data_IF_569799653338
#
_entry.id   IF_569799653338
#
_cell.length_a   1.000
_cell.length_b   1.000
_cell.length_c   1.000
_cell.angle_alpha   90.00
_cell.angle_beta   90.00
_cell.angle_gamma   90.00
#
_symmetry.space_group_name_H-M   'P 1'
#
loop_
_entity.id
_entity.type
_entity.pdbx_description
1 polymer ?
#
# COMPACT_ATOMS: atom_id res chain seq x y z
N UNK A 1 -80.22 -13.20 -18.91
CA UNK A 1 -80.89 -13.54 -20.59
C UNK A 1 -80.90 -12.03 -20.87
N UNK A 2 -80.48 -11.51 -21.55
CA UNK A 2 -81.07 -10.15 -22.77
C UNK A 2 -80.85 -8.88 -21.61
N UNK A 3 -79.78 -7.94 -22.09
CA UNK A 3 -80.13 -6.56 -22.92
C UNK A 3 -78.66 -6.09 -22.98
N UNK A 4 -78.51 -5.98 -24.56
CA UNK A 4 -78.52 -4.89 -25.57
C UNK A 4 -77.10 -3.90 -25.22
N UNK A 5 -76.19 -4.01 -26.52
CA UNK A 5 -75.56 -3.41 -27.16
C UNK A 5 -75.09 -2.01 -26.48
N UNK A 6 -73.63 -2.02 -26.81
CA UNK A 6 -73.08 -0.88 -27.36
C UNK A 6 -71.42 -0.83 -27.66
N UNK A 7 -71.44 -0.64 -29.07
CA UNK A 7 -69.74 -0.32 -28.94
C UNK A 7 -69.07 0.52 -28.32
N UNK A 8 -67.84 0.15 -27.92
CA UNK A 8 -66.82 1.59 -27.77
C UNK A 8 -65.43 0.71 -28.15
N UNK A 9 -64.67 0.72 -29.24
CA UNK A 9 -63.25 0.77 -29.64
C UNK A 9 -62.60 1.55 -28.38
N UNK A 10 -61.29 0.51 -27.87
CA UNK A 10 -60.38 1.28 -26.95
C UNK A 10 -59.30 0.19 -27.62
N UNK A 11 -58.36 0.18 -28.48
CA UNK A 11 -57.12 0.13 -28.63
C UNK A 11 -56.89 -0.11 -27.23
N UNK A 12 -56.17 -1.28 -26.56
CA UNK A 12 -55.88 -1.00 -25.26
C UNK A 12 -54.01 -1.03 -26.11
N UNK A 13 -53.38 0.05 -26.07
CA UNK A 13 -51.84 0.56 -26.28
C UNK A 13 -50.98 -0.85 -25.78
N UNK A 14 -50.38 -1.30 -26.02
CA UNK A 14 -48.83 -2.24 -25.28
C UNK A 14 -48.32 -0.89 -24.58
N UNK A 15 -48.49 -0.65 -23.70
CA UNK A 15 -47.46 0.36 -22.48
C UNK A 15 -46.29 -0.69 -22.62
N UNK A 16 -45.54 -0.22 -23.54
CA UNK A 16 -43.84 -0.62 -23.51
C UNK A 16 -42.98 -0.05 -22.28
N UNK A 17 -43.16 -0.32 -21.48
CA UNK A 17 -42.39 0.07 -20.50
C UNK A 17 -41.19 0.99 -20.89
N UNK A 18 -40.84 2.18 -20.59
CA UNK A 18 -40.33 3.01 -21.22
C UNK A 18 -39.07 3.25 -20.17
N UNK A 19 -37.81 2.76 -20.55
CA UNK A 19 -37.16 2.42 -19.34
C UNK A 19 -36.76 4.30 -19.93
N UNK A 20 -36.67 5.12 -18.33
CA UNK A 20 -36.33 6.38 -18.55
C UNK A 20 -35.17 6.78 -18.91
N UNK A 21 -35.41 7.35 -20.58
CA UNK A 21 -33.87 7.60 -21.13
C UNK A 21 -33.56 9.22 -20.14
N UNK A 22 -32.03 9.08 -20.20
CA UNK A 22 -31.86 10.34 -19.20
C UNK A 22 -31.70 10.39 -17.64
N UNK A 23 -31.93 9.05 -16.58
CA UNK A 23 -30.87 9.17 -15.47
C UNK A 23 -29.65 10.57 -15.73
N UNK A 24 -29.92 11.59 -15.37
CA UNK A 24 -28.70 12.73 -15.56
C UNK A 24 -27.55 12.38 -14.78
N UNK A 25 -26.25 12.27 -15.68
CA UNK A 25 -24.79 11.90 -15.13
C UNK A 25 -24.62 12.23 -14.15
N UNK A 26 -25.12 13.50 -13.53
CA UNK A 26 -25.38 14.24 -11.94
C UNK A 26 -25.69 13.47 -11.08
N UNK A 27 -27.23 12.76 -11.06
CA UNK A 27 -27.95 11.94 -10.44
C UNK A 27 -26.84 10.63 -10.38
N UNK A 28 -26.62 10.39 -11.57
CA UNK A 28 -25.26 8.80 -11.26
C UNK A 28 -24.20 8.91 -10.50
N UNK A 29 -23.70 10.05 -10.70
CA UNK A 29 -22.32 10.80 -9.68
C UNK A 29 -22.90 10.48 -8.22
N UNK A 30 -24.34 11.64 -8.32
CA UNK A 30 -24.75 11.95 -6.70
C UNK A 30 -24.81 10.32 -6.88
N UNK A 31 -25.55 9.46 -7.06
CA UNK A 31 -26.28 8.02 -6.06
C UNK A 31 -25.11 7.04 -5.96
N UNK A 32 -23.77 6.86 -7.01
CA UNK A 32 -23.03 5.84 -6.95
C UNK A 32 -21.56 6.66 -5.96
N UNK A 33 -21.46 7.38 -6.13
CA UNK A 33 -20.40 8.17 -5.93
C UNK A 33 -20.94 8.50 -3.83
N UNK A 34 -21.98 7.57 -3.09
CA UNK A 34 -22.86 8.34 -1.91
C UNK A 34 -21.92 8.51 -0.86
N UNK A 35 -20.33 8.79 -0.98
CA UNK A 35 -19.83 8.83 0.55
C UNK A 35 -19.57 10.43 0.53
N UNK A 36 -20.13 10.88 1.59
CA UNK A 36 -19.81 12.53 1.52
C UNK A 36 -17.92 12.76 1.79
N UNK A 37 -17.41 13.76 0.98
CA UNK A 37 -15.68 13.62 0.78
C UNK A 37 -15.19 14.18 2.52
N UNK A 38 -16.35 14.57 3.18
CA UNK A 38 -15.89 14.90 4.89
C UNK A 38 -15.31 13.48 5.42
N UNK A 39 -16.19 12.67 5.24
CA UNK A 39 -16.03 11.03 6.17
C UNK A 39 -14.68 10.59 5.79
N UNK A 40 -14.60 11.03 4.08
CA UNK A 40 -13.12 9.99 3.62
C UNK A 40 -11.84 10.43 4.01
N UNK A 41 -11.85 12.24 4.15
CA UNK A 41 -11.12 13.03 5.08
C UNK A 41 -10.94 12.40 5.96
N UNK A 42 -11.74 12.23 7.14
CA UNK A 42 -11.94 11.84 8.24
C UNK A 42 -10.94 10.73 8.41
N UNK A 43 -11.37 9.67 7.55
CA UNK A 43 -10.81 8.35 7.29
C UNK A 43 -9.83 8.61 7.30
N UNK A 44 -8.81 8.99 5.83
CA UNK A 44 -8.09 8.97 5.48
C UNK A 44 -6.81 9.43 7.03
N UNK A 45 -7.49 10.74 7.70
CA UNK A 45 -6.11 11.36 8.89
C UNK A 45 -6.44 10.35 9.59
N UNK A 46 -7.35 9.39 10.07
CA UNK A 46 -6.94 7.92 11.20
C UNK A 46 -5.91 7.53 10.66
N UNK A 47 -6.27 6.84 9.01
CA UNK A 47 -5.11 6.26 8.54
C UNK A 47 -3.65 6.58 8.44
N UNK A 48 -3.27 7.69 8.11
CA UNK A 48 -2.21 9.20 8.19
C UNK A 48 -1.73 8.72 9.76
N UNK A 49 -2.41 8.70 10.61
CA UNK A 49 -1.74 8.58 12.10
C UNK A 49 -1.38 7.86 12.68
N UNK A 50 -2.40 6.25 12.36
CA UNK A 50 -1.87 5.43 12.63
C UNK A 50 -0.67 4.96 12.22
N UNK A 51 -0.84 4.83 10.59
CA UNK A 51 0.79 4.85 9.90
C UNK A 51 2.05 5.78 10.54
N UNK A 52 1.89 6.93 10.79
CA UNK A 52 3.19 7.56 11.28
C UNK A 52 3.52 7.18 12.61
N UNK A 53 2.44 6.83 13.61
CA UNK A 53 2.72 6.31 15.15
C UNK A 53 3.48 4.80 14.71
N UNK A 54 3.26 3.63 13.86
CA UNK A 54 4.03 2.55 13.78
C UNK A 54 4.61 2.97 12.81
N UNK A 55 5.39 3.90 11.80
CA UNK A 55 6.73 4.12 11.96
C UNK A 55 7.57 4.61 12.83
N UNK A 56 7.10 5.48 13.58
CA UNK A 56 7.95 6.05 14.90
C UNK A 56 8.43 4.87 15.83
N UNK A 57 7.43 3.87 16.22
CA UNK A 57 7.84 2.39 16.71
C UNK A 57 8.58 2.10 15.39
N UNK A 58 9.11 1.87 14.33
CA UNK A 58 9.75 0.96 13.96
C UNK A 58 11.16 1.74 14.02
N UNK A 59 11.35 3.26 13.79
CA UNK A 59 12.38 3.68 13.87
C UNK A 59 13.11 3.75 15.67
N UNK A 60 12.33 3.36 16.39
CA UNK A 60 12.90 3.35 17.61
C UNK A 60 13.38 2.05 17.86
N UNK A 61 12.67 0.88 17.27
CA UNK A 61 12.85 -0.97 17.36
C UNK A 61 14.08 -1.01 16.34
N UNK A 62 14.35 -0.02 15.49
CA UNK A 62 15.35 -0.89 14.18
C UNK A 62 16.26 0.11 14.00
N UNK A 63 16.49 1.66 14.84
CA UNK A 63 17.55 2.67 14.40
C UNK A 63 18.88 2.03 14.33
N UNK A 64 19.67 0.59 15.16
CA UNK A 64 20.48 0.19 15.21
C UNK A 64 20.96 -1.07 14.28
N UNK A 65 19.69 -0.97 13.61
CA UNK A 65 19.53 -2.45 12.85
C UNK A 65 19.70 -2.45 11.39
N UNK A 66 19.60 -2.88 10.77
CA UNK A 66 20.15 -3.01 9.25
C UNK A 66 18.69 -3.34 8.50
N UNK A 67 17.46 -3.17 8.78
CA UNK A 67 16.03 -3.11 8.16
C UNK A 67 16.47 -1.74 7.59
N UNK A 68 15.35 -1.64 6.85
CA UNK A 68 15.23 -0.67 5.59
C UNK A 68 14.55 0.51 6.45
N UNK A 69 14.45 1.80 6.22
CA UNK A 69 14.41 3.14 6.88
C UNK A 69 13.08 3.23 6.24
N UNK A 70 12.01 3.15 7.01
CA UNK A 70 10.84 3.33 6.58
C UNK A 70 10.39 5.13 6.47
N UNK A 71 10.00 5.65 5.41
CA UNK A 71 10.23 7.30 5.16
C UNK A 71 8.22 7.42 5.27
N UNK A 72 8.03 8.61 5.54
CA UNK A 72 6.49 9.11 5.71
C UNK A 72 5.76 8.73 4.53
N UNK A 73 4.31 8.10 5.15
CA UNK A 73 3.29 7.35 4.29
C UNK A 73 3.03 8.02 3.20
N UNK A 74 2.97 7.96 1.90
CA UNK A 74 2.09 8.83 1.08
C UNK A 74 0.88 7.63 0.20
N UNK A 75 -0.38 8.69 0.83
CA UNK A 75 -1.44 8.45 0.49
C UNK A 75 -1.59 8.27 -0.96
N UNK A 76 -2.29 6.73 -1.58
CA UNK A 76 -2.35 6.77 -2.97
C UNK A 76 -3.63 6.21 -3.77
N UNK A 77 -4.57 6.77 -4.85
CA UNK A 77 -5.35 6.01 -5.28
C UNK A 77 -6.81 6.75 -4.64
N UNK A 78 -8.28 6.52 -5.39
CA UNK A 78 -9.27 6.92 -5.09
C UNK A 78 -9.49 7.60 -3.66
N UNK A 79 -9.62 7.17 -2.69
CA UNK A 79 -10.08 6.89 -1.74
C UNK A 79 -9.16 8.50 -0.56
N UNK A 80 -7.76 7.97 -0.90
CA UNK A 80 -6.99 8.83 -0.96
C UNK A 80 -7.41 10.22 -1.73
N UNK A 81 -7.27 10.66 -2.49
CA UNK A 81 -8.13 11.65 -3.35
C UNK A 81 -8.74 12.06 -3.20
N UNK A 82 -10.10 11.64 -2.16
CA UNK A 82 -11.48 12.05 -1.48
C UNK A 82 -12.45 11.64 -2.38
N UNK A 83 -12.06 10.41 -3.24
CA UNK A 83 -13.67 9.88 -3.83
C UNK A 83 -13.59 8.01 -3.41
N UNK A 84 -14.36 7.24 -3.77
CA UNK A 84 -14.45 6.16 -3.77
C UNK A 84 -15.92 5.67 -4.70
N UNK A 85 -15.45 4.52 -5.24
CA UNK A 85 -16.77 3.85 -6.00
C UNK A 85 -17.64 3.00 -5.22
N UNK A 86 -17.01 2.73 -4.02
CA UNK A 86 -17.22 1.56 -2.95
C UNK A 86 -18.26 2.23 -1.87
N UNK A 87 -18.76 1.60 -1.71
CA UNK A 87 -19.84 1.58 -0.27
C UNK A 87 -18.27 2.42 1.01
N UNK A 88 -18.92 3.16 1.84
CA UNK A 88 -18.39 3.67 2.69
C UNK A 88 -17.82 1.87 3.83
N UNK A 89 -18.12 1.09 3.98
CA UNK A 89 -17.61 0.02 4.52
C UNK A 89 -16.74 -0.36 3.84
N UNK A 90 -16.16 -0.92 2.96
CA UNK A 90 -15.43 -1.64 1.58
C UNK A 90 -14.34 -0.64 1.29
N UNK A 91 -14.16 0.60 1.43
CA UNK A 91 -13.24 1.45 0.84
C UNK A 91 -11.73 0.92 1.61
N UNK A 92 -11.03 0.97 0.70
CA UNK A 92 -8.92 0.97 1.64
C UNK A 92 -8.81 1.65 1.10
N UNK A 93 -7.94 2.16 2.11
CA UNK A 93 -6.95 3.74 1.78
C UNK A 93 -5.64 3.21 1.81
N UNK A 94 -5.05 2.82 0.30
CA UNK A 94 -3.59 2.59 -0.10
C UNK A 94 -2.63 3.60 0.19
N UNK A 95 -1.88 3.06 1.09
CA UNK A 95 -0.33 3.81 1.60
C UNK A 95 0.54 3.60 1.20
N UNK A 96 1.26 4.37 0.31
CA UNK A 96 2.80 3.47 0.13
C UNK A 96 3.79 3.93 1.03
N UNK A 97 4.70 3.06 1.09
CA UNK A 97 5.78 3.40 2.57
C UNK A 97 7.02 2.98 1.59
N UNK A 98 7.62 3.94 1.65
CA UNK A 98 8.86 4.30 0.83
C UNK A 98 9.75 3.82 1.96
N UNK A 99 10.66 3.02 1.12
CA UNK A 99 11.92 2.49 1.74
C UNK A 99 13.16 3.03 1.26
N UNK A 100 14.10 3.90 2.30
CA UNK A 100 15.40 3.82 1.76
C UNK A 100 16.48 2.73 2.82
N UNK A 101 17.58 2.53 1.96
CA UNK A 101 18.41 1.37 2.39
C UNK A 101 18.84 2.09 3.65
N UNK A 102 19.18 1.03 4.38
CA UNK A 102 20.36 1.44 5.79
C UNK A 102 21.41 1.44 5.79
N UNK A 103 22.07 2.00 6.98
CA UNK A 103 23.61 2.27 6.63
C UNK A 103 24.17 0.58 6.51
N UNK A 104 25.18 1.27 5.31
CA UNK A 104 26.12 0.63 4.87
C UNK A 104 25.51 -0.30 3.47
N UNK A 105 24.24 -0.07 2.95
CA UNK A 105 23.57 -0.20 2.16
C UNK A 105 23.00 0.82 1.06
N UNK A 106 22.94 0.32 -0.31
CA UNK A 106 22.48 1.24 -1.57
C UNK A 106 21.74 0.23 -1.95
N UNK A 107 20.71 0.85 -2.66
CA UNK A 107 19.45 0.43 -3.36
C UNK A 107 19.98 0.94 -5.01
N UNK A 108 20.09 -0.12 -6.26
CA UNK A 108 20.16 0.24 -7.34
C UNK A 108 18.81 -0.32 -7.89
N UNK A 109 17.98 0.59 -8.99
CA UNK A 109 17.55 -0.13 -9.78
C UNK A 109 17.40 -0.69 -11.21
N UNK A 110 17.39 -1.85 -11.40
CA UNK A 110 17.57 -2.31 -12.84
C UNK A 110 16.72 -2.93 -13.20
N UNK A 111 16.27 -2.61 -14.56
CA UNK A 111 14.96 -2.85 -15.35
C UNK A 111 15.13 -4.68 -15.64
N UNK A 112 14.27 -5.09 -15.10
CA UNK A 112 13.56 -6.76 -15.25
C UNK A 112 13.82 -7.05 -16.94
N UNK A 113 14.89 -7.94 -17.20
CA UNK A 113 14.68 -8.82 -18.53
C UNK A 113 13.91 -8.98 -19.26
N UNK A 114 12.54 -9.50 -18.20
CA UNK A 114 12.04 -10.48 -18.49
C UNK A 114 10.44 -10.38 -19.22
N UNK A 115 10.40 -10.28 -20.34
CA UNK A 115 8.95 -10.34 -20.87
C UNK A 115 8.76 -9.23 -20.94
N UNK A 116 7.76 -8.53 -22.21
CA UNK A 116 7.16 -7.60 -22.65
C UNK A 116 6.01 -7.19 -21.64
N UNK A 117 6.27 -6.95 -20.10
CA UNK A 117 4.90 -6.23 -19.85
C UNK A 117 4.07 -4.87 -20.20
N UNK A 118 3.22 -4.72 -19.98
CA UNK A 118 2.31 -3.58 -20.26
C UNK A 118 2.84 -2.59 -19.06
N UNK A 119 3.42 -2.80 -18.26
CA UNK A 119 4.09 -2.01 -16.97
C UNK A 119 5.84 -2.20 -16.83
N UNK A 120 6.20 -1.18 -16.81
CA UNK A 120 7.67 -1.36 -16.66
C UNK A 120 8.12 -2.01 -15.37
N UNK A 121 8.40 -3.21 -15.47
CA UNK A 121 9.38 -3.71 -14.10
C UNK A 121 10.46 -3.97 -14.15
N UNK A 122 10.82 -3.67 -12.97
CA UNK A 122 12.14 -3.28 -12.33
C UNK A 122 12.31 -4.56 -11.15
N UNK A 123 14.06 -4.27 -10.92
CA UNK A 123 14.10 -5.19 -9.65
C UNK A 123 15.09 -4.22 -9.22
N UNK A 124 14.98 -4.41 -7.45
CA UNK A 124 15.96 -3.19 -6.69
C UNK A 124 16.75 -4.38 -5.96
N UNK A 125 18.39 -3.90 -6.63
CA UNK A 125 19.65 -4.85 -6.28
C UNK A 125 19.68 -3.62 -5.28
N UNK A 126 20.15 -4.94 -3.96
CA UNK A 126 20.70 -4.24 -2.69
C UNK A 126 22.52 -4.73 -2.74
N UNK A 127 23.39 -3.37 -2.88
CA UNK A 127 25.03 -4.16 -2.78
C UNK A 127 25.23 -3.41 -1.01
N UNK A 128 26.43 -3.63 -0.86
CA UNK A 128 27.15 -3.35 0.53
C UNK A 128 27.81 -2.27 0.14
N UNK A 129 27.67 -1.27 0.72
CA UNK A 129 28.95 -0.14 0.54
C UNK A 129 29.61 0.14 2.03
N UNK A 130 30.54 0.77 1.43
CA UNK A 130 31.35 0.87 2.69
C UNK A 130 30.94 2.24 3.66
N UNK A 131 31.45 2.01 4.95
CA UNK A 131 30.60 2.78 5.99
C UNK A 131 32.24 3.43 6.92
N UNK A 132 33.32 3.28 5.92
CA UNK A 132 34.37 2.98 7.22
C UNK A 132 35.22 5.33 6.76
N UNK A 133 34.72 5.68 6.03
CA UNK A 133 35.02 7.12 5.13
C UNK A 133 34.41 8.07 5.80
N UNK A 134 33.50 7.74 6.86
CA UNK A 134 33.01 8.89 7.46
C UNK A 134 33.47 9.74 9.02
N UNK A 135 33.08 11.07 8.93
CA UNK A 135 33.28 11.89 10.28
C UNK A 135 33.31 11.20 11.72
N UNK A 136 32.49 10.11 11.88
CA UNK A 136 32.31 9.67 12.89
C UNK A 136 31.59 8.43 12.99
N UNK A 137 32.24 7.47 12.83
CA UNK A 137 32.33 5.88 12.80
C UNK A 137 31.51 5.55 13.71
N UNK A 138 30.09 5.47 13.70
CA UNK A 138 29.46 4.96 14.96
C UNK A 138 30.17 4.17 15.85
N UNK A 139 30.65 3.63 16.69
CA UNK A 139 31.65 2.73 16.92
C UNK A 139 31.52 1.57 17.31
N UNK A 140 30.01 1.70 17.40
CA UNK A 140 29.74 0.23 17.44
C UNK A 140 28.97 -0.65 16.38
N UNK A 141 29.46 0.02 15.12
CA UNK A 141 29.16 -0.51 13.60
C UNK A 141 30.77 -1.18 13.15
N UNK A 142 30.13 -2.49 12.76
CA UNK A 142 31.49 -3.21 12.16
C UNK A 142 30.72 -2.71 10.60
N UNK A 143 31.71 -2.03 10.01
CA UNK A 143 31.69 -2.47 8.47
C UNK A 143 31.72 -3.92 7.65
N UNK A 144 30.63 -4.18 6.62
CA UNK A 144 30.36 -5.16 6.14
C UNK A 144 31.53 -5.74 5.11
N UNK A 145 32.02 -4.76 4.51
CA UNK A 145 33.40 -5.21 3.40
C UNK A 145 34.34 -5.24 4.07
N UNK A 146 35.29 -4.81 5.64
CA UNK A 146 36.22 -4.82 5.86
C UNK A 146 36.10 -5.92 7.24
N UNK A 147 35.16 -6.36 7.60
CA UNK A 147 34.75 -7.02 8.72
C UNK A 147 34.59 -8.98 8.09
N UNK A 148 35.21 -9.91 8.95
CA UNK A 148 34.84 -10.83 8.51
C UNK A 148 33.39 -11.93 8.67
N UNK A 149 32.42 -12.71 7.98
CA UNK A 149 31.20 -12.97 8.43
C UNK A 149 31.25 -13.36 9.49
N UNK A 150 32.33 -14.00 10.24
CA UNK A 150 32.32 -14.78 11.23
C UNK A 150 32.01 -13.38 13.04
N UNK A 151 32.44 -12.66 12.54
CA UNK A 151 32.68 -11.21 13.28
C UNK A 151 31.39 -10.69 13.26
N UNK A 152 31.29 -10.46 11.94
CA UNK A 152 30.09 -9.97 12.05
C UNK A 152 28.18 -10.70 12.14
N UNK A 153 28.42 -12.00 12.29
CA UNK A 153 27.01 -13.17 12.72
C UNK A 153 27.91 -12.99 14.13
N UNK A 154 28.55 -12.88 15.14
CA UNK A 154 28.86 -12.67 16.08
C UNK A 154 28.22 -11.48 17.41
N UNK A 155 28.78 -10.34 16.15
CA UNK A 155 28.81 -8.82 16.85
C UNK A 155 27.94 -7.95 16.30
N UNK A 156 26.83 -8.34 15.44
CA UNK A 156 26.07 -8.06 14.62
C UNK A 156 24.43 -8.87 14.44
N UNK A 157 23.56 -7.83 14.55
CA UNK A 157 22.45 -8.07 13.71
C UNK A 157 22.05 -8.92 12.52
N UNK A 158 21.26 -9.53 11.91
CA UNK A 158 21.49 -10.02 10.36
C UNK A 158 21.22 -9.35 9.59
N UNK A 159 21.85 -9.10 8.21
CA UNK A 159 21.68 -8.55 7.78
C UNK A 159 20.60 -8.00 6.75
N UNK A 160 20.03 -7.10 6.01
CA UNK A 160 18.84 -6.59 5.20
C UNK A 160 19.17 -8.62 4.20
N UNK A 161 20.20 -8.52 3.47
CA UNK A 161 20.39 -9.27 2.21
C UNK A 161 19.72 -10.69 2.87
N UNK A 162 20.17 -10.81 3.92
CA UNK A 162 19.60 -12.38 4.40
C UNK A 162 17.76 -12.44 5.06
N UNK A 163 17.72 -11.39 5.39
CA UNK A 163 16.23 -11.68 6.06
C UNK A 163 15.23 -10.90 5.02
N UNK A 164 15.55 -10.19 3.81
CA UNK A 164 14.54 -9.00 3.07
C UNK A 164 14.66 -9.62 1.73
N UNK A 165 16.16 -9.88 1.72
CA UNK A 165 16.29 -10.28 -0.38
C UNK A 165 16.34 -11.54 -0.01
N UNK A 166 15.94 -12.04 -1.90
CA UNK A 166 16.14 -12.90 -2.11
C UNK A 166 17.62 -13.34 -3.33
N UNK A 167 18.62 -13.82 -2.80
CA UNK A 167 19.90 -13.55 -3.96
C UNK A 167 20.16 -11.73 -3.15
N UNK A 168 20.62 -11.33 -4.34
CA UNK A 168 20.65 -9.78 -4.04
C UNK A 168 19.67 -8.88 -3.90
N UNK A 169 18.26 -9.06 -4.20
CA UNK A 169 17.43 -8.25 -4.49
C UNK A 169 16.55 -8.42 -3.53
N UNK A 170 15.64 -7.02 -3.35
CA UNK A 170 14.81 -6.92 -2.35
C UNK A 170 13.52 -7.87 -2.92
N UNK A 171 12.95 -8.63 -1.38
CA UNK A 171 11.75 -9.47 -1.88
C UNK A 171 10.94 -8.66 -1.53
N UNK A 172 9.83 -8.56 -2.62
CA UNK A 172 8.32 -7.66 -1.73
C UNK A 172 7.16 -8.95 -0.78
N UNK A 173 7.72 -10.55 -0.57
CA UNK A 173 6.73 -11.04 0.24
C UNK A 173 7.28 -10.84 1.32
N UNK A 174 8.87 -11.04 1.32
CA UNK A 174 9.54 -10.89 2.64
C UNK A 174 9.12 -9.86 3.64
N UNK A 175 9.52 -8.69 2.80
CA UNK A 175 8.90 -7.38 3.34
C UNK A 175 7.75 -7.25 3.66
N UNK A 176 6.68 -8.07 3.07
CA UNK A 176 5.57 -7.99 3.83
C UNK A 176 5.22 -8.94 4.43
N UNK A 177 5.52 -9.94 4.88
CA UNK A 177 5.92 -10.62 6.08
C UNK A 177 6.53 -10.01 7.15
N UNK A 178 7.20 -9.32 7.20
CA UNK A 178 8.26 -8.92 8.29
C UNK A 178 7.61 -7.51 8.45
N UNK A 179 7.01 -6.63 7.85
CA UNK A 179 6.07 -5.83 8.37
C UNK A 179 4.83 -6.09 8.75
N UNK A 180 4.12 -7.24 8.49
CA UNK A 180 3.09 -7.34 9.21
C UNK A 180 3.33 -8.54 10.48
N UNK A 181 4.39 -9.09 10.83
CA UNK A 181 5.18 -9.33 12.03
C UNK A 181 5.14 -8.28 12.71
N UNK A 182 5.57 -7.23 12.24
CA UNK A 182 6.41 -5.67 13.40
C UNK A 182 4.74 -5.24 13.68
N UNK A 183 3.67 -4.98 12.25
CA UNK A 183 2.53 -4.40 12.83
C UNK A 183 1.91 -5.42 13.78
N UNK A 184 1.52 -6.55 14.03
CA UNK A 184 0.71 -7.36 15.22
C UNK A 184 1.76 -7.00 16.29
N UNK A 185 2.87 -7.12 16.07
CA UNK A 185 3.89 -6.66 17.70
C UNK A 185 3.67 -5.26 18.12
N UNK A 186 3.35 -4.49 17.40
CA UNK A 186 3.67 -3.19 17.45
C UNK A 186 2.01 -2.70 17.67
N UNK A 187 1.35 -3.29 17.64
CA UNK A 187 -0.22 -2.71 17.69
C UNK A 187 -0.51 -1.87 19.41
N UNK A 188 -0.10 -3.34 20.11
CA UNK A 188 -0.18 -3.12 21.43
C UNK A 188 0.31 -1.41 22.04
N UNK A 189 1.32 -1.03 21.67
CA UNK A 189 1.63 0.30 21.85
C UNK A 189 1.60 1.41 20.50
N UNK A 190 0.87 1.37 20.06
CA UNK A 190 0.16 2.65 19.57
C UNK A 190 -1.07 2.91 19.83
N UNK A 191 -1.28 4.55 19.88
CA UNK A 191 -2.72 5.09 20.73
C UNK A 191 -4.04 4.36 20.06
N UNK A 192 -3.82 3.86 18.87
CA UNK A 192 -5.07 3.65 17.73
C UNK A 192 -5.67 2.63 18.70
N UNK A 193 -4.82 1.45 18.82
CA UNK A 193 -5.40 0.26 19.88
C UNK A 193 -6.43 0.17 20.85
N UNK A 194 -6.18 1.59 21.54
CA UNK A 194 -7.47 2.06 22.25
C UNK A 194 -8.59 2.02 21.86
N UNK A 195 -9.13 2.58 20.78
CA UNK A 195 -10.05 2.64 20.15
C UNK A 195 -10.96 1.57 18.94
N UNK A 196 -9.67 0.87 18.68
CA UNK A 196 -10.09 -0.23 17.26
C UNK A 196 -9.44 -1.54 17.94
N UNK A 197 -10.03 -2.87 17.57
CA UNK A 197 -9.10 -4.22 17.43
C UNK A 197 -8.52 -3.77 15.73
N UNK A 198 -7.81 -4.63 15.68
CA UNK A 198 -7.03 -4.75 14.53
C UNK A 198 -6.63 -6.24 14.28
N UNK A 199 -7.26 -6.34 12.87
CA UNK A 199 -6.54 -7.71 11.75
C UNK A 199 -5.87 -7.39 10.96
N UNK A 200 -4.48 -8.31 11.03
CA UNK A 200 -3.40 -8.38 9.95
C UNK A 200 -4.74 -9.36 8.86
N UNK A 201 -4.89 -8.92 7.40
CA UNK A 201 -5.62 -9.71 6.52
C UNK A 201 -4.40 -10.80 5.59
N UNK A 202 -4.62 -11.54 4.95
CA UNK A 202 -4.11 -12.19 3.72
C UNK A 202 -3.47 -11.32 2.59
N UNK A 203 -1.84 -11.24 2.84
CA UNK A 203 -1.50 -10.29 1.62
C UNK A 203 -0.07 -10.98 1.61
N UNK A 204 0.18 -10.74 -0.05
CA UNK A 204 1.43 -11.58 -0.26
C UNK A 204 2.75 -10.55 -0.28
N UNK A 205 2.25 -9.28 -0.85
CA UNK A 205 3.34 -8.11 -1.56
C UNK A 205 3.17 -6.98 -0.88
N UNK A 206 2.01 -7.05 0.35
CA UNK A 206 1.66 -5.39 0.97
C UNK A 206 0.88 -6.18 2.13
N UNK A 207 0.84 -5.26 3.46
CA UNK A 207 0.31 -5.00 3.93
C UNK A 207 -1.24 -4.61 4.86
N UNK A 208 -1.78 -5.70 4.52
CA UNK A 208 -3.36 -5.78 4.70
C UNK A 208 -3.80 -5.55 5.92
N UNK A 209 -4.48 -4.29 6.32
CA UNK A 209 -4.98 -4.24 8.05
C UNK A 209 -6.38 -3.78 7.97
N UNK A 210 -7.24 -4.76 8.59
CA UNK A 210 -9.15 -4.50 8.90
C UNK A 210 -8.86 -4.04 10.57
N UNK A 211 -8.99 -2.50 10.65
CA UNK A 211 -9.45 -2.27 11.78
C UNK A 211 -11.22 -1.93 12.19
N UNK A 212 -11.15 -2.26 13.51
CA UNK A 212 -12.99 -2.52 14.01
C UNK A 212 -13.06 -1.56 14.63
N UNK A 213 -14.39 -0.29 15.06
CA UNK A 213 -14.65 -0.32 16.08
C UNK A 213 -15.87 -1.01 16.57
N UNK A 214 -15.62 -1.20 18.00
CA UNK A 214 -16.48 -1.59 19.28
C UNK A 214 -18.19 -1.16 18.29
N UNK A 215 -18.47 -0.47 17.97
CA UNK A 215 -19.74 -0.29 17.26
C UNK A 215 -20.24 -0.70 15.44
N UNK A 216 -18.86 -1.99 15.19
CA UNK A 216 -18.94 -2.37 13.95
C UNK A 216 -18.32 -2.00 12.76
N UNK A 217 -18.24 -0.72 13.22
CA UNK A 217 -17.80 -0.17 11.75
C UNK A 217 -16.33 -0.75 11.24
N UNK A 218 -16.09 -1.05 9.98
CA UNK A 218 -14.42 -1.34 10.16
C UNK A 218 -13.77 0.13 9.45
N UNK A 219 -12.51 0.00 8.97
CA UNK A 219 -11.56 0.61 8.19
C UNK A 219 -10.58 -0.01 7.57
N UNK A 220 -10.18 -0.34 6.20
CA UNK A 220 -9.36 -0.85 5.81
C UNK A 220 -8.26 -0.38 5.08
N UNK A 221 -7.10 -0.70 5.57
CA UNK A 221 -6.02 0.13 5.05
C UNK A 221 -4.79 -0.85 4.15
N UNK A 222 -4.39 -0.62 3.20
CA UNK A 222 -3.43 -1.11 2.83
C UNK A 222 -1.93 -0.53 2.59
N UNK A 223 -0.90 -1.51 2.99
CA UNK A 223 0.14 -0.83 3.08
C UNK A 223 1.01 -1.23 2.07
N UNK A 224 1.54 -0.69 1.07
CA UNK A 224 2.31 -0.87 -0.14
C UNK A 224 3.93 -0.45 0.24
N UNK A 225 4.80 -1.26 -0.35
CA UNK A 225 6.24 -1.06 -0.02
C UNK A 225 6.62 -0.67 -1.57
N UNK A 226 7.13 0.56 -1.40
CA UNK A 226 7.91 1.24 -2.38
C UNK A 226 9.20 1.66 -2.52
N UNK A 227 9.74 2.06 -3.77
CA UNK A 227 11.33 2.55 -3.85
C UNK A 227 11.48 3.90 -4.49
N UNK A 228 11.74 4.80 -4.34
CA UNK A 228 11.50 6.17 -5.01
C UNK A 228 12.28 5.81 -6.23
N UNK A 229 12.48 6.18 -7.17
CA UNK A 229 13.11 6.18 -8.95
C UNK A 229 13.48 8.00 -8.57
N UNK A 230 15.30 7.83 -8.21
CA UNK A 230 16.36 8.94 -7.92
C UNK A 230 15.27 9.90 -7.37
N UNK A 231 15.17 11.15 -7.56
CA UNK A 231 14.29 12.46 -7.35
C UNK A 231 13.18 12.86 -7.91
N UNK A 232 12.49 11.74 -8.89
CA UNK A 232 11.52 12.14 -9.31
C UNK A 232 9.87 11.74 -8.38
N UNK A 233 8.98 11.47 -8.77
CA UNK A 233 7.32 11.44 -8.05
C UNK A 233 6.96 10.07 -8.67
N UNK A 234 8.30 9.36 -9.68
CA UNK A 234 7.79 7.60 -9.68
C UNK A 234 8.39 7.00 -9.04
N UNK A 235 7.48 5.72 -8.43
CA UNK A 235 7.73 4.92 -7.56
C UNK A 235 7.74 3.14 -7.93
N UNK A 236 8.54 2.83 -7.76
CA UNK A 236 8.72 1.52 -8.05
C UNK A 236 7.59 0.37 -6.65
N UNK A 237 6.57 -0.57 -6.72
CA UNK A 237 5.72 -0.26 -5.63
C UNK A 237 6.04 -2.27 -5.99
N UNK A 238 5.92 -2.75 -4.36
CA UNK A 238 5.63 -4.24 -4.23
C UNK A 238 4.55 -5.06 -4.63
N UNK A 239 3.63 -4.21 -5.07
CA UNK A 239 2.47 -5.24 -5.50
C UNK A 239 2.12 -5.34 -6.85
N UNK A 240 1.73 -6.35 -7.41
CA UNK A 240 1.57 -7.06 -8.56
C UNK A 240 0.42 -6.32 -9.35
N UNK A 241 0.40 -6.57 -10.83
CA UNK A 241 -0.38 -6.08 -11.70
C UNK A 241 -1.56 -7.67 -11.43
N UNK A 242 -3.00 -7.56 -11.14
CA UNK A 242 -3.69 -8.32 -10.94
C UNK A 242 -3.97 -9.57 -11.73
N UNK A 243 -3.10 -9.18 -13.35
CA UNK A 243 -3.70 -10.57 -14.25
C UNK A 243 -2.18 -11.46 -14.17
N UNK A 244 -1.03 -11.09 -13.21
CA UNK A 244 -0.08 -11.90 -13.23
C UNK A 244 0.99 -11.76 -12.08
N UNK A 245 1.64 -13.01 -11.83
CA UNK A 245 2.04 -13.45 -10.48
C UNK A 245 3.66 -13.02 -10.87
N UNK A 246 4.65 -11.97 -11.12
CA UNK A 246 6.23 -11.97 -10.81
C UNK A 246 6.47 -12.50 -9.99
N UNK A 247 8.15 -12.85 -10.41
CA UNK A 247 8.42 -13.03 -8.71
C UNK A 247 8.42 -12.40 -8.03
N UNK A 248 8.68 -12.55 -6.76
CA UNK A 248 8.66 -11.45 -5.27
C UNK A 248 9.66 -10.74 -5.43
N UNK A 249 10.56 -10.50 -6.40
CA UNK A 249 11.75 -9.72 -6.75
C UNK A 249 11.83 -8.65 -7.61
N UNK A 250 10.43 -8.93 -8.29
CA UNK A 250 10.03 -7.98 -9.24
C UNK A 250 8.93 -6.87 -8.57
N UNK A 251 9.14 -5.49 -9.07
CA UNK A 251 8.68 -4.10 -8.41
C UNK A 251 8.30 -3.39 -9.67
N UNK A 252 6.84 -3.00 -9.85
CA UNK A 252 6.37 -2.36 -10.94
C UNK A 252 6.64 -0.66 -10.72
N UNK A 253 6.60 -0.10 -11.83
CA UNK A 253 6.87 1.48 -11.94
C UNK A 253 5.25 1.96 -11.87
N UNK A 254 5.08 2.52 -10.70
CA UNK A 254 3.96 3.71 -10.13
C UNK A 254 3.93 5.09 -10.65
N UNK A 255 2.64 5.09 -11.45
CA UNK A 255 3.11 6.97 -11.32
C UNK A 255 1.74 7.43 -10.61
N UNK A 256 1.42 6.94 -9.56
CA UNK A 256 0.56 7.51 -8.77
C UNK A 256 0.79 8.51 -7.80
N UNK A 257 1.54 8.81 -7.61
CA UNK A 257 2.30 10.07 -6.66
C UNK A 257 2.64 11.07 -7.43
N UNK A 258 2.76 11.16 -8.69
CA UNK A 258 2.88 11.61 -9.91
C UNK A 258 1.94 12.46 -10.00
N UNK A 259 0.87 11.84 -10.70
CA UNK A 259 -0.34 11.88 -10.97
C UNK A 259 -1.67 12.20 -10.04
N UNK A 260 -1.61 11.87 -8.68
CA UNK A 260 -1.99 12.46 -7.58
C UNK A 260 -1.81 13.98 -7.61
N UNK A 261 -0.57 14.84 -7.33
CA UNK A 261 0.64 16.01 -7.64
C UNK A 261 -0.08 16.92 -8.93
N UNK A 262 -0.29 15.67 -9.84
CA UNK A 262 -0.80 16.59 -11.55
C UNK A 262 -2.06 17.38 -11.40
N UNK A 263 -2.75 16.33 -10.52
CA UNK A 263 -4.23 17.16 -11.00
C UNK A 263 -4.83 17.70 -9.48
#
# INVERSE_FOLDING_TARGET
ICELDNSRDSESEESEEEIPAEMSMICIFSRRFQLSVPKLVSKRRVVQELLSDLLQVSHSLFSDSFFPVLEPVIGVGSACEGWSPHKEEDVVYCMFVPLKPPPGHAFHLEPDTVGEMPQTSMRVRVELVCTCTGEQPDQNMLCFLHHSEEELKRNQVTSLLHTLCTGPYLDGEKIALWFQTFVISAWSVVPQSRHYSMKVLPSCRSCKMKLMKASGRSLFVETVFSVQQGDSDIFLSSQPTEAQFPPSTTWLESYAVAEAKFF
#
